data_IF_021367962687
#
_entry.id   IF_021367962687
#
_cell.length_a   1.000
_cell.length_b   1.000
_cell.length_c   1.000
_cell.angle_alpha   90.00
_cell.angle_beta   90.00
_cell.angle_gamma   90.00
#
_symmetry.space_group_name_H-M   'P 1'
#
loop_
_entity.id
_entity.type
_entity.pdbx_description
1 polymer ?
#
# COMPACT_ATOMS: atom_id res chain seq x y z
N UNK A 1 -25.16 0.83 -5.27
CA UNK A 1 -23.25 0.08 -5.00
C UNK A 1 -22.64 0.76 -3.92
N UNK A 2 -21.70 0.63 -3.41
CA UNK A 2 -21.06 0.57 -2.39
C UNK A 2 -20.24 2.25 -3.04
N UNK A 3 -19.90 2.50 -4.26
CA UNK A 3 -19.18 3.45 -4.74
C UNK A 3 -19.93 4.95 -4.74
N UNK A 4 -21.57 4.37 -5.29
CA UNK A 4 -22.43 5.27 -5.47
C UNK A 4 -22.68 6.20 -4.26
N UNK A 5 -23.31 5.25 -3.28
CA UNK A 5 -23.27 5.63 -1.81
C UNK A 5 -22.14 6.75 -1.03
N UNK A 6 -20.91 6.35 -1.62
CA UNK A 6 -19.70 7.23 -1.15
C UNK A 6 -19.80 8.51 -2.02
N UNK A 7 -20.84 8.76 -2.88
CA UNK A 7 -20.22 9.63 -3.93
C UNK A 7 -21.70 10.51 -3.34
N UNK A 8 -22.74 10.35 -2.74
CA UNK A 8 -23.55 11.15 -2.72
C UNK A 8 -23.56 11.95 -1.21
N UNK A 9 -22.47 11.50 -1.00
CA UNK A 9 -21.63 12.46 0.46
C UNK A 9 -20.94 13.57 -0.14
N UNK A 10 -20.78 13.32 -1.37
CA UNK A 10 -19.14 14.49 -1.62
C UNK A 10 -19.28 15.24 -2.98
N UNK A 11 -19.68 16.39 -2.92
CA UNK A 11 -20.09 17.59 -4.15
C UNK A 11 -19.33 17.66 -4.96
N UNK A 12 -17.85 16.90 -4.99
CA UNK A 12 -16.94 17.22 -6.38
C UNK A 12 -17.38 15.90 -7.01
N UNK A 13 -17.63 14.41 -6.27
CA UNK A 13 -18.01 13.28 -6.66
C UNK A 13 -18.62 13.40 -8.02
N UNK A 14 -18.70 12.93 -8.95
CA UNK A 14 -19.65 12.76 -10.10
C UNK A 14 -20.50 10.78 -9.54
N UNK A 15 -21.42 10.52 -9.98
CA UNK A 15 -22.24 9.20 -9.68
C UNK A 15 -21.54 8.31 -9.06
N UNK A 16 -20.50 8.25 -9.40
CA UNK A 16 -19.46 7.14 -8.67
C UNK A 16 -18.07 7.91 -8.02
N UNK A 17 -17.76 6.98 -6.56
CA UNK A 17 -16.79 7.66 -5.74
C UNK A 17 -15.69 6.18 -5.78
N UNK A 18 -14.72 6.31 -7.01
CA UNK A 18 -13.86 5.32 -6.21
C UNK A 18 -12.93 5.45 -5.16
N UNK A 19 -12.27 6.44 -5.20
CA UNK A 19 -11.00 6.80 -4.81
C UNK A 19 -11.75 7.94 -3.40
N UNK A 20 -10.77 7.66 -1.79
CA UNK A 20 -10.82 8.57 -0.68
C UNK A 20 -9.97 9.75 -1.34
N UNK A 21 -10.06 11.09 -0.72
CA UNK A 21 -10.21 12.26 -0.72
C UNK A 21 -8.74 12.59 0.23
N UNK A 22 -8.36 11.37 1.10
CA UNK A 22 -7.42 11.70 2.22
C UNK A 22 -6.21 10.83 1.83
N UNK A 23 -5.43 11.93 1.57
CA UNK A 23 -3.75 11.18 1.92
C UNK A 23 -3.22 11.65 3.23
N UNK A 24 -2.36 10.76 3.56
CA UNK A 24 -1.69 10.92 4.52
C UNK A 24 -0.05 10.62 4.19
N UNK A 25 0.19 12.40 3.69
CA UNK A 25 1.38 12.07 3.33
C UNK A 25 2.58 12.37 4.81
N UNK A 26 3.77 11.26 4.98
CA UNK A 26 4.40 11.46 6.26
C UNK A 26 5.62 11.81 5.12
N UNK A 27 6.70 12.71 5.76
CA UNK A 27 8.51 13.43 5.20
C UNK A 27 9.00 12.14 6.37
N UNK A 28 9.57 11.74 5.44
CA UNK A 28 10.47 10.30 6.36
C UNK A 28 11.99 10.69 6.33
N UNK A 29 12.72 11.65 6.98
CA UNK A 29 13.69 12.73 7.12
C UNK A 29 14.80 11.29 7.81
N UNK A 30 14.46 10.32 8.41
CA UNK A 30 15.59 9.27 9.29
C UNK A 30 15.10 8.12 8.73
N UNK A 31 16.42 7.19 9.12
CA UNK A 31 16.64 6.29 8.15
C UNK A 31 15.58 5.36 9.27
N UNK A 32 15.33 5.67 10.40
CA UNK A 32 14.36 4.32 11.26
C UNK A 32 12.98 4.80 11.06
N UNK A 33 12.80 6.00 10.87
CA UNK A 33 11.28 6.44 9.96
C UNK A 33 10.81 5.25 8.57
N UNK A 34 12.13 5.33 7.79
CA UNK A 34 11.95 4.50 6.77
C UNK A 34 11.82 3.32 6.89
N UNK A 35 12.63 2.50 7.87
CA UNK A 35 12.65 0.75 8.08
C UNK A 35 10.95 0.95 8.78
N UNK A 36 11.14 1.29 9.71
CA UNK A 36 9.31 1.68 10.26
C UNK A 36 8.47 1.52 9.32
N UNK A 37 8.28 2.10 8.29
CA UNK A 37 7.09 2.12 7.35
C UNK A 37 7.09 0.89 6.03
N UNK A 38 9.04 0.66 5.73
CA UNK A 38 8.65 -0.72 4.90
C UNK A 38 8.71 -1.62 5.17
N UNK A 39 8.69 -1.95 6.91
CA UNK A 39 8.44 -2.63 7.75
C UNK A 39 6.58 -3.27 7.47
N UNK A 40 5.91 -2.05 7.95
CA UNK A 40 4.86 -2.03 7.85
C UNK A 40 4.12 -2.66 6.56
N UNK A 41 5.03 -1.71 5.59
CA UNK A 41 4.11 -1.74 4.00
C UNK A 41 4.24 -3.43 3.66
N UNK A 42 5.19 -4.17 3.75
CA UNK A 42 5.49 -5.49 3.87
C UNK A 42 4.74 -6.60 4.62
N UNK A 43 4.20 -6.24 5.97
CA UNK A 43 3.34 -6.95 6.80
C UNK A 43 2.01 -6.61 6.47
N UNK A 44 1.62 -5.71 5.72
CA UNK A 44 -0.13 -5.05 5.66
C UNK A 44 -0.56 -6.51 4.70
N UNK A 45 0.01 -7.18 3.86
CA UNK A 45 -0.73 -7.89 2.92
C UNK A 45 -0.57 -9.23 4.16
N UNK A 46 -0.17 -9.34 5.13
CA UNK A 46 -0.16 -10.33 5.74
C UNK A 46 -1.26 -9.83 7.49
N UNK A 47 -0.90 -8.94 7.70
CA UNK A 47 -2.04 -8.35 8.80
C UNK A 47 -3.90 -7.65 8.12
N UNK A 48 -3.71 -7.90 6.69
CA UNK A 48 -4.86 -7.70 6.14
C UNK A 48 -5.56 -9.50 5.57
N UNK A 49 -4.75 -10.44 6.20
CA UNK A 49 -5.02 -11.94 6.23
C UNK A 49 -5.10 -12.29 4.75
N UNK A 50 -4.07 -12.04 4.16
CA UNK A 50 -4.18 -12.08 2.08
C UNK A 50 -3.42 -13.53 1.94
N UNK A 51 -1.85 -13.02 2.74
CA UNK A 51 -1.15 -14.16 2.60
C UNK A 51 -0.44 -14.51 3.85
N UNK A 52 0.09 -15.49 4.45
CA UNK A 52 0.66 -16.11 5.58
C UNK A 52 2.26 -15.28 5.45
N UNK A 53 2.87 -15.26 4.36
CA UNK A 53 4.08 -14.40 4.93
C UNK A 53 4.28 -12.80 3.75
N UNK A 54 4.72 -12.31 3.98
CA UNK A 54 5.10 -10.62 3.30
C UNK A 54 5.34 -11.51 2.25
N UNK A 55 6.55 -12.02 1.80
CA UNK A 55 7.07 -12.31 0.41
C UNK A 55 6.04 -12.80 -0.43
N UNK A 56 4.99 -13.92 0.08
CA UNK A 56 4.17 -14.51 -0.90
C UNK A 56 2.83 -13.79 -1.30
N UNK A 57 2.99 -12.47 -1.27
CA UNK A 57 1.97 -11.18 -1.49
C UNK A 57 3.06 -10.51 -3.16
N UNK A 58 2.60 -11.32 -4.37
CA UNK A 58 2.89 -10.83 -5.40
C UNK A 58 3.13 -9.45 -5.41
N UNK A 59 2.78 -8.50 -5.31
CA UNK A 59 1.83 -7.11 -5.72
C UNK A 59 3.26 -6.11 -5.06
N UNK A 60 4.05 -6.91 -3.95
CA UNK A 60 4.81 -6.17 -2.78
C UNK A 60 6.34 -6.10 -3.09
N UNK A 61 7.26 -5.49 -2.78
CA UNK A 61 8.74 -5.48 -3.15
C UNK A 61 9.22 -6.47 -1.92
N UNK A 62 8.49 -6.99 -0.99
CA UNK A 62 8.88 -7.75 0.29
C UNK A 62 9.72 -9.03 -0.54
N UNK A 63 9.30 -9.12 -1.90
CA UNK A 63 9.84 -10.34 -2.42
C UNK A 63 11.14 -10.15 -2.92
N UNK A 64 11.56 -8.98 -3.57
CA UNK A 64 13.14 -8.45 -3.96
C UNK A 64 13.52 -8.59 -2.13
N UNK A 65 13.21 -8.20 -1.27
CA UNK A 65 14.48 -8.27 -0.35
C UNK A 65 14.02 -9.19 0.34
N UNK A 66 13.35 -10.32 0.40
CA UNK A 66 13.44 -11.82 0.65
C UNK A 66 14.13 -12.57 -0.22
N UNK A 67 14.76 -11.54 -1.25
CA UNK A 67 16.20 -12.52 -2.59
C UNK A 67 14.97 -13.76 -3.59
N UNK A 68 13.83 -13.25 -3.47
CA UNK A 68 12.57 -13.73 -4.48
C UNK A 68 12.82 -12.50 -5.32
N UNK A 69 12.12 -13.05 -6.32
CA UNK A 69 12.06 -12.51 -7.94
C UNK A 69 10.78 -11.38 -7.40
N UNK A 70 11.16 -10.28 -7.91
CA UNK A 70 9.71 -9.66 -7.49
C UNK A 70 8.70 -9.27 -9.42
N UNK A 71 7.95 -9.09 -9.45
CA UNK A 71 7.46 -8.56 -10.66
C UNK A 71 8.48 -7.26 -11.52
N UNK A 72 8.43 -6.24 -10.35
CA UNK A 72 9.20 -5.19 -10.68
C UNK A 72 10.42 -5.46 -9.61
N UNK A 73 11.23 -4.72 -10.49
CA UNK A 73 13.09 -4.82 -9.70
C UNK A 73 13.01 -3.62 -8.48
N UNK A 74 13.30 -3.55 -7.58
CA UNK A 74 13.80 -2.28 -6.77
C UNK A 74 15.21 -1.90 -7.33
N UNK A 75 15.52 -0.92 -7.60
CA UNK A 75 15.84 0.66 -7.98
C UNK A 75 16.21 0.83 -6.61
N UNK A 76 18.45 0.45 -6.79
CA UNK A 76 19.64 0.57 -5.78
C UNK A 76 20.31 1.70 -5.87
N UNK A 77 19.72 2.93 -6.34
CA UNK A 77 20.68 4.02 -6.79
C UNK A 77 21.55 4.21 -5.85
#
# INVERSE_FOLDING_TARGET
>A
MIFEYHAEFKKRSGDLQFWTHENHAIELHRPEMIESRMTYIHENPVRAGLVEKPEDYLYSSARNYSGIKGLIEVDYW
#
